data_IF_240315735970
#
_entry.id   IF_240315735970
#
_cell.length_a   1.000
_cell.length_b   1.000
_cell.length_c   1.000
_cell.angle_alpha   90.00
_cell.angle_beta   90.00
_cell.angle_gamma   90.00
#
_symmetry.space_group_name_H-M   'P 1'
#
loop_
_entity.id
_entity.type
_entity.pdbx_description
1 polymer ?
#
# COMPACT_ATOMS: atom_id res chain seq x y z
N UNK A 1 20.23 -21.77 10.10
CA UNK A 1 20.15 -20.61 9.55
C UNK A 1 21.22 -20.40 8.77
N UNK A 2 20.96 -19.53 7.86
CA UNK A 2 22.57 -19.72 7.33
C UNK A 2 23.74 -18.37 7.63
N UNK A 3 24.39 -18.40 6.84
CA UNK A 3 25.26 -17.01 6.72
C UNK A 3 24.73 -16.02 7.05
N UNK A 4 24.85 -15.52 8.63
CA UNK A 4 24.45 -14.10 8.66
C UNK A 4 22.88 -13.85 8.60
N UNK A 5 22.17 -14.67 8.92
CA UNK A 5 20.75 -14.76 8.21
C UNK A 5 19.97 -14.37 7.79
N UNK A 6 20.84 -14.24 6.33
CA UNK A 6 20.36 -14.16 4.96
C UNK A 6 19.01 -14.99 4.37
N UNK A 7 19.41 -16.16 5.01
CA UNK A 7 18.49 -17.36 4.47
C UNK A 7 16.76 -17.09 5.42
N UNK A 8 16.76 -16.27 6.42
CA UNK A 8 15.65 -16.14 7.32
C UNK A 8 14.36 -16.07 6.61
N UNK A 9 14.34 -15.03 5.82
CA UNK A 9 13.28 -14.91 4.92
C UNK A 9 12.32 -16.10 4.22
N UNK A 10 13.34 -16.61 3.97
CA UNK A 10 12.89 -18.19 2.67
C UNK A 10 12.85 -19.15 4.10
N UNK A 11 13.22 -19.45 4.84
CA UNK A 11 12.91 -20.38 5.88
C UNK A 11 11.42 -20.04 6.62
N UNK A 12 11.17 -19.10 6.90
CA UNK A 12 9.95 -18.12 7.33
C UNK A 12 8.72 -18.64 6.20
N UNK A 13 9.21 -18.08 4.81
CA UNK A 13 8.28 -18.49 3.51
C UNK A 13 7.88 -20.02 3.27
N UNK A 14 9.05 -21.30 3.81
CA UNK A 14 8.63 -22.16 3.82
C UNK A 14 8.50 -23.33 4.81
N UNK A 15 8.54 -22.55 6.14
CA UNK A 15 7.51 -22.95 7.31
C UNK A 15 6.02 -22.59 6.96
N UNK A 16 5.67 -21.26 6.08
CA UNK A 16 4.47 -21.18 5.74
C UNK A 16 3.84 -22.42 4.58
N UNK A 17 4.56 -22.86 4.05
CA UNK A 17 4.23 -23.35 2.90
C UNK A 17 3.80 -25.16 3.31
N UNK A 18 4.99 -25.63 4.26
CA UNK A 18 4.82 -26.87 4.58
C UNK A 18 3.76 -27.17 6.00
N UNK A 19 3.21 -26.10 6.20
CA UNK A 19 2.18 -26.15 7.51
C UNK A 19 1.01 -26.21 6.98
N UNK A 20 0.62 -27.79 7.18
CA UNK A 20 -0.36 -28.15 6.78
C UNK A 20 -1.17 -27.44 7.43
N UNK A 21 -2.49 -27.01 6.55
CA UNK A 21 -3.81 -26.15 6.72
C UNK A 21 -4.76 -26.73 7.20
N UNK A 22 -5.25 -27.38 8.24
CA UNK A 22 -6.36 -27.92 8.83
C UNK A 22 -7.47 -27.13 8.66
N UNK A 23 -8.15 -26.90 7.25
CA UNK A 23 -8.92 -26.47 6.71
C UNK A 23 -10.86 -26.12 7.84
N UNK A 24 -10.42 -27.08 8.16
CA UNK A 24 -12.09 -28.06 9.00
C UNK A 24 -12.46 -26.67 9.83
N UNK A 25 -12.05 -25.74 10.87
CA UNK A 25 -12.42 -25.50 11.48
C UNK A 25 -12.65 -23.69 11.11
N UNK A 26 -11.92 -23.41 9.82
CA UNK A 26 -12.54 -21.73 9.04
C UNK A 26 -13.04 -22.30 7.90
N UNK A 27 -14.47 -21.84 7.79
CA UNK A 27 -15.11 -21.90 6.68
C UNK A 27 -14.53 -20.18 6.13
N UNK A 28 -13.54 -20.14 5.26
CA UNK A 28 -13.42 -18.86 4.62
C UNK A 28 -14.00 -19.21 3.49
N UNK A 29 -15.21 -17.45 3.87
CA UNK A 29 -15.57 -17.20 2.02
C UNK A 29 -14.71 -17.34 1.11
N UNK A 30 -15.08 -17.46 -0.62
CA UNK A 30 -14.53 -16.81 -1.52
C UNK A 30 -14.43 -15.15 -1.43
N UNK A 31 -15.20 -14.45 -0.54
CA UNK A 31 -14.78 -13.16 -0.62
C UNK A 31 -12.78 -13.05 0.24
N UNK A 32 -12.58 -13.70 1.50
CA UNK A 32 -11.47 -13.35 1.71
C UNK A 32 -10.40 -14.12 0.77
N UNK A 33 -10.52 -15.16 -0.08
CA UNK A 33 -9.64 -15.51 -0.68
C UNK A 33 -9.29 -14.31 -1.84
N UNK A 34 -10.36 -13.46 -2.59
CA UNK A 34 -10.26 -12.58 -3.42
C UNK A 34 -9.75 -11.52 -3.04
N UNK A 35 -9.63 -11.06 -1.19
CA UNK A 35 -9.25 -9.97 -0.55
C UNK A 35 -7.67 -10.41 -0.56
N UNK A 36 -7.13 -11.64 -0.60
CA UNK A 36 -5.67 -11.65 -0.26
C UNK A 36 -5.19 -11.52 -1.66
N UNK A 37 -5.61 -11.91 -2.80
CA UNK A 37 -5.32 -12.18 -4.32
C UNK A 37 -5.07 -10.35 -4.50
N UNK A 38 -6.61 -9.50 -4.26
CA UNK A 38 -6.13 -8.14 -4.28
C UNK A 38 -5.10 -7.48 -3.68
N UNK A 39 -4.95 -7.91 -2.74
CA UNK A 39 -3.90 -7.42 -1.70
C UNK A 39 -2.24 -8.03 -2.00
N UNK A 40 -2.31 -8.72 -3.01
CA UNK A 40 -1.01 -9.11 -3.94
C UNK A 40 -0.64 -8.48 -4.95
N UNK A 41 -2.22 -8.39 -5.46
CA UNK A 41 -2.27 -7.47 -6.84
C UNK A 41 -2.09 -5.62 -6.85
N UNK A 42 -2.25 -5.46 -5.58
CA UNK A 42 -1.88 -4.00 -5.12
C UNK A 42 -0.53 -3.78 -4.80
N UNK A 43 0.20 -4.73 -4.38
CA UNK A 43 1.63 -5.07 -3.86
C UNK A 43 2.52 -4.65 -5.00
N UNK A 44 2.12 -5.85 -6.22
CA UNK A 44 2.27 -5.57 -7.36
C UNK A 44 2.22 -4.65 -8.25
N UNK A 45 1.19 -3.73 -8.28
CA UNK A 45 1.26 -2.17 -8.80
C UNK A 45 1.88 -1.10 -8.25
N UNK A 46 2.07 -0.86 -6.86
CA UNK A 46 3.71 -0.29 -6.14
C UNK A 46 5.01 -0.61 -7.19
N UNK A 47 5.07 -2.09 -7.07
CA UNK A 47 6.31 -2.13 -7.94
C UNK A 47 6.56 -1.63 -9.07
N UNK A 48 5.37 -1.74 -9.36
CA UNK A 48 5.46 -1.33 -10.95
C UNK A 48 5.63 0.27 -11.10
N UNK A 49 4.59 0.70 -10.46
CA UNK A 49 4.85 2.24 -10.37
C UNK A 49 6.57 2.75 -9.88
N UNK A 50 6.68 2.20 -9.02
CA UNK A 50 7.84 2.26 -8.79
C UNK A 50 9.05 2.61 -9.74
N UNK A 51 8.72 1.37 -10.92
CA UNK A 51 9.78 0.74 -11.95
C UNK A 51 9.61 1.71 -12.90
N UNK A 52 8.30 2.07 -12.94
CA UNK A 52 8.17 3.07 -13.97
C UNK A 52 8.87 4.49 -13.82
N UNK A 53 8.60 4.51 -12.29
CA UNK A 53 9.68 6.08 -11.95
C UNK A 53 10.77 6.16 -11.98
N UNK A 54 11.47 5.09 -12.40
CA UNK A 54 13.11 5.03 -12.35
C UNK A 54 13.37 4.84 -14.20
N UNK A 55 12.33 4.41 -14.83
CA UNK A 55 12.41 4.02 -15.96
C UNK A 55 12.38 5.68 -16.85
N UNK A 56 11.90 6.80 -16.08
CA UNK A 56 11.84 7.76 -16.52
C UNK A 56 10.47 8.05 -16.95
N UNK A 57 9.77 7.24 -17.34
CA UNK A 57 8.23 7.52 -18.17
C UNK A 57 7.62 8.52 -17.44
N UNK A 58 7.48 9.40 -17.75
CA UNK A 58 6.84 10.56 -17.09
C UNK A 58 5.37 10.51 -17.52
N UNK A 59 4.37 9.82 -16.93
CA UNK A 59 3.24 10.10 -17.11
C UNK A 59 2.50 11.31 -16.14
N UNK A 60 1.48 12.20 -17.32
CA UNK A 60 1.25 13.25 -16.39
C UNK A 60 0.22 13.75 -15.62
N UNK A 61 0.19 12.17 -14.87
CA UNK A 61 -1.24 12.04 -14.06
C UNK A 61 -0.63 10.80 -13.00
N UNK A 62 0.93 11.04 -12.50
CA UNK A 62 1.79 9.94 -12.06
C UNK A 62 1.04 9.86 -10.62
N UNK A 63 1.33 11.20 -9.91
CA UNK A 63 0.51 11.16 -8.45
C UNK A 63 -0.72 10.75 -8.16
N UNK A 64 -1.38 10.87 -9.38
CA UNK A 64 -2.99 11.09 -9.33
C UNK A 64 -2.93 8.99 -9.29
N UNK A 65 -2.21 8.22 -10.17
CA UNK A 65 -2.32 6.97 -10.10
C UNK A 65 -1.84 6.46 -9.07
N UNK A 66 -0.91 6.84 -8.33
CA UNK A 66 -0.17 6.34 -7.40
C UNK A 66 -1.13 6.53 -6.23
N UNK A 67 -2.13 7.95 -6.06
CA UNK A 67 -3.63 7.87 -4.95
C UNK A 67 -4.32 6.89 -5.30
N UNK A 68 -4.70 6.52 -6.56
CA UNK A 68 -5.80 5.43 -6.66
C UNK A 68 -5.64 4.22 -6.03
N UNK A 69 -4.06 3.62 -6.14
CA UNK A 69 -3.47 2.66 -5.67
C UNK A 69 -3.32 2.38 -4.58
N UNK A 70 -3.18 3.42 -3.84
CA UNK A 70 -3.45 3.39 -2.49
C UNK A 70 -4.69 3.89 -2.27
N UNK A 71 -5.70 3.63 -2.56
CA UNK A 71 -7.40 4.13 -2.19
C UNK A 71 -7.49 2.56 -1.91
N UNK A 72 -7.33 1.60 -3.06
CA UNK A 72 -7.43 0.38 -3.52
C UNK A 72 -7.08 -0.21 -2.00
N UNK A 73 -6.30 -0.73 -1.59
CA UNK A 73 -5.80 -1.31 -0.07
C UNK A 73 -6.75 -1.17 1.10
N UNK A 74 -7.84 -0.20 0.98
CA UNK A 74 -8.38 -0.28 2.14
C UNK A 74 -9.82 -1.01 2.27
N UNK A 75 -10.03 -1.13 0.46
CA UNK A 75 -10.95 -1.85 -0.01
C UNK A 75 -10.59 -3.40 0.13
N UNK A 76 -9.15 -4.12 -0.07
CA UNK A 76 -8.48 -4.98 0.37
C UNK A 76 -8.84 -5.62 1.35
N UNK A 77 -8.57 -4.96 2.24
CA UNK A 77 -8.60 -5.18 3.96
C UNK A 77 -9.77 -4.99 4.30
N UNK A 78 -10.60 -4.57 3.62
CA UNK A 78 -12.13 -4.57 4.15
C UNK A 78 -13.29 -5.83 3.73
N UNK A 79 -12.56 -6.67 2.61
CA UNK A 79 -12.89 -7.62 2.00
C UNK A 79 -12.39 -8.82 2.69
N UNK A 80 -11.06 -9.16 3.36
CA UNK A 80 -10.32 -10.00 3.78
C UNK A 80 -11.13 -10.11 5.70
N UNK A 81 -11.58 -8.90 5.90
CA UNK A 81 -12.47 -9.12 7.24
C UNK A 81 -13.39 -9.79 7.21
N UNK A 82 -14.45 -8.93 6.22
CA UNK A 82 -15.79 -9.74 6.31
C UNK A 82 -15.89 -11.28 5.47
N UNK A 83 -14.94 -11.51 4.88
CA UNK A 83 -14.62 -12.97 4.19
C UNK A 83 -14.38 -13.98 4.99
N UNK A 84 -14.21 -13.94 6.90
CA UNK A 84 -13.28 -14.32 7.51
C UNK A 84 -14.26 -14.88 8.66
N UNK A 85 -15.31 -14.82 8.87
CA UNK A 85 -16.93 -15.47 9.60
C UNK A 85 -16.62 -15.39 10.86
N UNK A 86 -15.65 -14.41 11.32
CA UNK A 86 -15.29 -14.01 12.86
C UNK A 86 -14.95 -12.85 13.53
N UNK A 87 -15.93 -12.56 14.03
CA UNK A 87 -16.23 -11.12 15.44
C UNK A 87 -15.03 -10.38 15.40
N UNK A 88 -14.09 -10.87 15.86
CA UNK A 88 -13.12 -10.56 16.39
C UNK A 88 -11.94 -9.96 15.42
N UNK A 89 -11.69 -11.08 14.33
CA UNK A 89 -11.26 -10.63 12.25
C UNK A 89 -11.97 -9.53 12.04
N UNK A 90 -12.96 -8.78 11.88
CA UNK A 90 -14.27 -8.11 11.34
C UNK A 90 -13.42 -7.06 11.82
N UNK A 91 -13.65 -6.81 13.39
CA UNK A 91 -13.33 -5.49 14.05
C UNK A 91 -11.88 -4.99 14.03
N UNK A 92 -11.41 -6.13 13.80
CA UNK A 92 -9.90 -5.95 13.90
C UNK A 92 -9.59 -4.88 12.01
N UNK A 93 -9.94 -5.97 11.22
CA UNK A 93 -9.60 -5.60 9.96
C UNK A 93 -10.69 -3.92 9.31
N UNK A 94 -11.78 -3.77 9.95
CA UNK A 94 -12.17 -2.54 10.41
C UNK A 94 -11.67 -1.40 10.63
N UNK A 95 -10.75 -1.75 11.94
CA UNK A 95 -10.31 -0.81 12.39
C UNK A 95 -9.18 -0.54 12.12
N UNK A 96 -8.23 -1.65 11.03
CA UNK A 96 -7.01 -1.25 10.01
C UNK A 96 -7.71 -0.49 8.87
N UNK A 97 -8.81 -0.34 8.39
CA UNK A 97 -9.18 -0.01 6.94
C UNK A 97 -9.55 1.55 6.83
N UNK A 98 -10.54 2.11 8.64
CA UNK A 98 -10.34 3.56 9.21
C UNK A 98 -9.10 3.90 9.30
N UNK A 99 -7.63 3.12 9.44
CA UNK A 99 -6.71 4.06 9.76
C UNK A 99 -5.93 4.48 8.55
N UNK A 100 -6.19 3.44 7.29
CA UNK A 100 -5.92 3.57 6.02
C UNK A 100 -6.69 5.04 4.91
N UNK A 101 -7.75 4.61 5.23
CA UNK A 101 -8.58 5.52 5.12
C UNK A 101 -8.38 7.24 5.61
N UNK A 102 -8.14 7.10 6.97
CA UNK A 102 -7.75 8.55 6.95
C UNK A 102 -6.32 9.03 7.07
N UNK A 103 -5.57 8.61 6.48
CA UNK A 103 -4.12 8.61 5.82
C UNK A 103 -4.50 8.67 4.80
N UNK A 104 -4.56 7.99 3.67
CA UNK A 104 -5.56 8.51 2.27
C UNK A 104 -6.16 9.83 2.19
N UNK A 105 -6.79 10.12 3.04
CA UNK A 105 -7.34 11.94 3.32
C UNK A 105 -6.43 12.71 3.39
N UNK A 106 -5.25 12.43 3.97
CA UNK A 106 -4.06 13.56 4.28
C UNK A 106 -3.25 13.30 3.36
N UNK A 107 -3.13 12.73 2.69
CA UNK A 107 -2.05 12.22 1.74
C UNK A 107 -2.41 12.73 0.41
N UNK A 108 -3.80 12.68 0.20
CA UNK A 108 -4.93 13.27 -1.15
C UNK A 108 -4.47 15.03 -0.88
N UNK A 109 -4.65 15.53 0.35
CA UNK A 109 -4.44 17.17 0.39
C UNK A 109 -2.77 17.69 0.36
N UNK A 110 -2.03 16.52 0.68
CA UNK A 110 -0.25 16.88 0.00
C UNK A 110 -0.33 17.01 -1.41
N UNK A 111 -0.53 15.85 -2.33
CA UNK A 111 -0.72 16.07 -3.59
C UNK A 111 -1.60 16.91 -4.35
N UNK A 112 -2.89 17.46 -3.79
CA UNK A 112 -3.33 18.35 -4.11
C UNK A 112 -2.76 20.03 -4.01
N UNK A 113 -2.25 19.90 -3.00
CA UNK A 113 -1.42 21.17 -2.63
C UNK A 113 -0.09 21.44 -3.65
N UNK A 114 1.19 20.16 -3.80
CA UNK A 114 1.73 20.00 -5.10
C UNK A 114 1.32 20.12 -6.36
N UNK A 115 0.11 19.58 -6.56
CA UNK A 115 -0.80 19.90 -7.86
C UNK A 115 -0.66 21.47 -8.09
N UNK A 116 -1.39 22.37 -7.12
CA UNK A 116 -1.32 24.13 -7.40
C UNK A 116 -0.32 24.70 -7.27
N UNK A 117 1.02 24.05 -6.52
CA UNK A 117 2.16 24.44 -6.50
C UNK A 117 3.24 24.46 -7.82
N UNK A 118 2.80 23.40 -8.90
CA UNK A 118 3.41 22.68 -9.89
C UNK A 118 2.58 23.25 -11.46
N UNK A 119 1.43 23.53 -11.33
CA UNK A 119 0.18 23.42 -12.11
C UNK A 119 0.01 22.03 -13.10
N UNK A 120 0.66 21.13 -12.91
CA UNK A 120 0.53 19.54 -12.92
C UNK A 120 0.78 18.32 -11.76
N UNK A 121 0.64 17.48 -12.36
CA UNK A 121 0.43 16.13 -11.68
C UNK A 121 1.85 15.11 -11.32
N UNK A 122 2.55 15.78 -13.17
CA UNK A 122 3.81 14.85 -13.22
C UNK A 122 4.91 15.62 -11.86
N UNK A 123 5.65 14.30 -11.90
CA UNK A 123 6.98 14.09 -10.70
C UNK A 123 8.15 14.79 -11.55
N UNK A 124 8.28 14.69 -12.72
CA UNK A 124 9.30 15.19 -13.21
C UNK A 124 9.98 16.94 -12.59
N UNK A 125 8.51 18.27 -13.14
CA UNK A 125 9.31 18.98 -12.70
C UNK A 125 9.11 19.52 -11.08
N UNK A 126 8.46 18.17 -10.27
CA UNK A 126 9.15 18.40 -8.63
C UNK A 126 10.75 17.64 -8.38
N UNK A 127 11.22 17.34 -8.94
CA UNK A 127 12.67 16.83 -9.13
C UNK A 127 13.74 17.80 -9.39
N UNK A 128 13.19 18.77 -10.75
CA UNK A 128 14.30 19.85 -11.13
C UNK A 128 13.91 20.98 -10.09
N UNK A 129 12.81 21.38 -9.17
CA UNK A 129 12.84 22.32 -8.77
C UNK A 129 13.26 21.99 -7.09
N UNK A 130 14.65 22.55 -6.76
CA UNK A 130 15.07 22.35 -5.12
C UNK A 130 14.47 22.33 -4.39
N UNK A 131 13.96 23.84 -4.36
CA UNK A 131 13.16 24.57 -3.02
C UNK A 131 11.82 24.05 -3.00
N UNK A 132 11.72 23.45 -3.83
CA UNK A 132 10.07 22.93 -3.27
C UNK A 132 10.45 21.78 -2.71
N UNK A 133 11.15 20.71 -3.16
CA UNK A 133 11.92 19.50 -3.11
C UNK A 133 11.70 19.60 -0.88
N UNK A 134 12.68 20.86 -0.59
CA UNK A 134 12.98 21.05 0.93
C UNK A 134 12.12 21.14 1.23
N UNK A 135 10.44 21.66 0.97
CA UNK A 135 8.95 22.36 1.65
C UNK A 135 8.66 21.02 1.59
N UNK A 136 8.48 20.06 0.77
CA UNK A 136 7.82 18.93 1.01
C UNK A 136 8.08 17.80 1.75
N UNK A 137 9.28 17.75 1.41
CA UNK A 137 10.04 16.59 2.40
C UNK A 137 9.80 16.54 3.85
N UNK A 138 9.93 17.36 4.49
CA UNK A 138 9.53 17.54 6.57
C UNK A 138 7.90 17.07 5.97
N UNK A 139 7.05 17.33 5.44
CA UNK A 139 5.78 17.38 4.98
C UNK A 139 5.25 15.64 4.96
N UNK A 140 6.24 15.34 3.89
CA UNK A 140 6.33 13.76 3.63
C UNK A 140 6.39 13.40 4.89
N UNK A 141 7.48 13.56 5.08
CA UNK A 141 8.07 12.59 6.46
C UNK A 141 7.47 12.91 7.72
N UNK A 142 6.73 13.90 8.13
CA UNK A 142 5.66 14.03 9.42
C UNK A 142 4.39 12.98 9.02
N UNK A 143 3.99 12.94 7.78
CA UNK A 143 3.02 11.74 7.41
C UNK A 143 3.21 10.62 7.88
N UNK A 144 4.61 10.26 6.83
CA UNK A 144 5.00 8.87 7.25
C UNK A 144 5.45 8.63 8.67
N UNK A 145 6.00 9.73 9.75
CA UNK A 145 5.94 9.27 11.20
C UNK A 145 4.47 8.97 11.72
N UNK A 146 3.76 10.04 11.49
CA UNK A 146 2.45 9.55 11.88
C UNK A 146 2.10 8.30 11.91
N UNK A 147 2.03 7.53 10.49
CA UNK A 147 1.19 6.55 9.70
C UNK A 147 2.05 5.35 10.80
#
# INVERSE_FOLDING_TARGET
VGLLGLFQSFADLLKLIVKFKFAFFQNRSWLSWLGVLFLVFIACMYCMLFSLSQNGWSCGYFMLWFLVVTSLTGYSLLSLGWGSYNKFALLSCVRSAFGSISFEACFMCVVVLIGVVLGGYSVSPLLDSSWLLFLFFPLVYGLWLVG
#
